data_IF_396988249449
#
_entry.id   IF_396988249449
#
_cell.length_a   1.000
_cell.length_b   1.000
_cell.length_c   1.000
_cell.angle_alpha   90.00
_cell.angle_beta   90.00
_cell.angle_gamma   90.00
#
_symmetry.space_group_name_H-M   'P 1'
#
loop_
_entity.id
_entity.type
_entity.pdbx_description
1 polymer ?
#
# COMPACT_ATOMS: atom_id res chain seq x y z
N UNK A 1 30.92 -51.99 -0.21
CA UNK A 1 29.93 -50.70 0.12
C UNK A 1 29.74 -49.56 -0.08
N UNK A 2 30.99 -48.73 -0.84
CA UNK A 2 31.08 -46.93 -1.12
C UNK A 2 30.34 -47.64 -2.67
N UNK A 3 30.12 -47.69 -3.20
CA UNK A 3 30.10 -47.61 -4.95
C UNK A 3 28.04 -47.78 -5.13
N UNK A 4 27.63 -48.43 -3.80
CA UNK A 4 26.28 -48.29 -3.74
C UNK A 4 25.40 -47.47 -3.37
N UNK A 5 26.47 -47.05 -1.96
CA UNK A 5 25.54 -46.00 -1.33
C UNK A 5 25.95 -44.67 -2.59
N UNK A 6 26.94 -44.42 -2.87
CA UNK A 6 27.43 -43.38 -3.81
C UNK A 6 26.28 -43.21 -5.12
N UNK A 7 25.77 -44.33 -5.82
CA UNK A 7 24.69 -44.83 -6.44
C UNK A 7 23.55 -44.14 -6.04
N UNK A 8 22.92 -44.32 -5.08
CA UNK A 8 21.51 -44.42 -4.16
C UNK A 8 21.85 -42.40 -4.20
N UNK A 9 23.06 -42.27 -3.98
CA UNK A 9 23.23 -40.38 -3.27
C UNK A 9 22.97 -39.88 -4.99
N UNK A 10 23.97 -40.54 -6.19
CA UNK A 10 23.94 -39.74 -7.21
C UNK A 10 22.14 -39.67 -8.06
N UNK A 11 21.58 -41.18 -7.70
CA UNK A 11 20.14 -41.10 -8.55
C UNK A 11 19.08 -40.41 -7.39
N UNK A 12 19.39 -39.88 -6.25
CA UNK A 12 18.65 -39.13 -5.33
C UNK A 12 18.53 -38.04 -5.84
N UNK A 13 19.76 -37.27 -6.02
CA UNK A 13 20.30 -36.17 -6.88
C UNK A 13 19.51 -35.72 -7.92
N UNK A 14 19.93 -36.97 -9.30
CA UNK A 14 19.11 -36.68 -10.62
C UNK A 14 17.43 -36.86 -10.24
N UNK A 15 16.84 -37.36 -9.18
CA UNK A 15 15.49 -37.68 -8.79
C UNK A 15 15.43 -36.18 -8.39
N UNK A 16 16.07 -35.22 -7.31
CA UNK A 16 15.60 -34.00 -7.19
C UNK A 16 15.69 -33.18 -7.99
N UNK A 17 16.31 -33.37 -8.80
CA UNK A 17 16.64 -32.05 -10.07
C UNK A 17 15.75 -31.86 -11.02
N UNK A 18 15.41 -33.51 -11.35
CA UNK A 18 14.16 -33.29 -12.33
C UNK A 18 13.07 -33.20 -11.59
N UNK A 19 12.60 -33.24 -10.41
CA UNK A 19 11.64 -32.63 -9.78
C UNK A 19 11.86 -31.25 -9.69
N UNK A 20 12.45 -30.61 -9.44
CA UNK A 20 12.59 -29.30 -9.86
C UNK A 20 12.46 -28.66 -11.23
N UNK A 21 12.84 -29.35 -11.89
CA UNK A 21 12.76 -28.82 -13.73
C UNK A 21 11.28 -29.23 -13.47
N UNK A 22 10.54 -30.20 -13.42
CA UNK A 22 9.12 -30.09 -13.63
C UNK A 22 8.36 -29.19 -12.66
N UNK A 23 9.17 -29.06 -11.25
CA UNK A 23 8.18 -27.82 -10.30
C UNK A 23 8.04 -26.46 -11.08
N UNK A 24 9.60 -25.78 -11.38
CA UNK A 24 9.89 -25.10 -12.25
C UNK A 24 9.09 -24.71 -13.53
N UNK A 25 9.01 -25.87 -14.50
CA UNK A 25 8.06 -26.05 -15.49
C UNK A 25 6.50 -25.33 -15.36
N UNK A 26 6.18 -26.47 -14.38
CA UNK A 26 4.62 -26.26 -13.60
C UNK A 26 4.24 -24.58 -13.50
N UNK A 27 5.63 -23.99 -12.75
CA UNK A 27 5.64 -22.86 -12.29
C UNK A 27 5.66 -21.53 -13.87
N UNK A 28 6.34 -21.62 -14.58
CA UNK A 28 6.51 -21.30 -15.95
C UNK A 28 5.02 -21.93 -16.94
N UNK A 29 4.63 -22.68 -17.42
CA UNK A 29 3.32 -23.37 -17.41
C UNK A 29 1.64 -22.62 -17.38
N UNK A 30 2.02 -22.20 -15.80
CA UNK A 30 0.77 -21.29 -14.89
C UNK A 30 1.10 -19.80 -14.83
N UNK A 31 2.86 -19.47 -15.56
CA UNK A 31 2.57 -17.70 -15.36
C UNK A 31 2.76 -17.45 -16.63
N UNK A 32 1.48 -17.05 -16.92
CA UNK A 32 0.75 -16.59 -18.28
C UNK A 32 0.91 -15.03 -17.67
N UNK A 33 2.01 -13.79 -18.40
CA UNK A 33 2.41 -12.83 -18.75
C UNK A 33 1.03 -12.28 -19.50
N UNK A 34 0.57 -10.98 -19.33
CA UNK A 34 -0.08 -10.47 -20.28
C UNK A 34 -1.52 -11.52 -20.23
N UNK A 35 -1.99 -12.36 -19.06
CA UNK A 35 -3.51 -12.59 -18.80
C UNK A 35 -4.72 -11.73 -18.83
N UNK A 36 -5.18 -11.84 -19.83
CA UNK A 36 -6.92 -10.93 -19.36
C UNK A 36 -7.87 -11.87 -18.92
N UNK A 37 -8.40 -11.63 -17.88
CA UNK A 37 -9.85 -12.24 -17.81
C UNK A 37 -11.19 -11.48 -17.78
N UNK A 38 -12.18 -11.85 -17.75
CA UNK A 38 -13.15 -11.41 -18.57
C UNK A 38 -14.01 -11.50 -17.02
N UNK A 39 -14.68 -9.98 -17.28
CA UNK A 39 -15.36 -9.51 -16.11
C UNK A 39 -17.29 -9.99 -16.08
N UNK A 40 -18.16 -10.54 -16.06
CA UNK A 40 -18.88 -11.36 -15.66
C UNK A 40 -20.64 -10.33 -15.44
N UNK A 41 -19.42 -9.09 -14.43
CA UNK A 41 -20.54 -8.17 -14.34
C UNK A 41 -20.05 -6.81 -14.81
N UNK A 42 -19.61 -6.21 -16.00
CA UNK A 42 -18.70 -5.32 -16.77
C UNK A 42 -19.09 -5.84 -17.99
N UNK A 43 -20.46 -6.70 -18.35
CA UNK A 43 -21.07 -7.36 -19.71
C UNK A 43 -19.80 -7.83 -20.07
N UNK A 44 -19.15 -9.01 -19.91
CA UNK A 44 -18.25 -9.68 -20.57
C UNK A 44 -16.96 -8.95 -20.43
N UNK A 45 -16.57 -7.73 -20.12
CA UNK A 45 -15.72 -6.69 -20.29
C UNK A 45 -14.22 -7.50 -20.27
N UNK A 46 -13.80 -7.26 -20.92
CA UNK A 46 -12.51 -7.68 -21.14
C UNK A 46 -11.39 -7.22 -20.13
N UNK A 47 -10.43 -7.10 -18.78
CA UNK A 47 -9.77 -7.10 -18.25
C UNK A 47 -8.38 -7.59 -17.91
N UNK A 48 -7.80 -6.33 -18.29
CA UNK A 48 -6.32 -6.65 -18.37
C UNK A 48 -5.79 -7.27 -17.36
N UNK A 49 -4.24 -7.50 -17.74
CA UNK A 49 -3.35 -7.89 -15.90
C UNK A 49 -3.89 -6.72 -14.85
N UNK A 50 -3.93 -7.39 -13.77
CA UNK A 50 -3.77 -6.82 -12.40
C UNK A 50 -5.23 -5.61 -12.47
N UNK A 51 -6.30 -5.63 -13.24
CA UNK A 51 -7.34 -5.26 -13.12
C UNK A 51 -8.72 -6.05 -12.62
N UNK A 52 -9.29 -5.45 -11.49
CA UNK A 52 -10.18 -5.95 -10.48
C UNK A 52 -11.63 -5.31 -10.79
N UNK A 53 -12.32 -5.69 -10.65
CA UNK A 53 -13.99 -5.00 -10.44
C UNK A 53 -13.82 -4.81 -9.63
N UNK A 54 -14.50 -3.74 -8.98
CA UNK A 54 -14.71 -3.07 -7.46
C UNK A 54 -16.46 -3.43 -7.58
N UNK A 55 -16.63 -4.09 -6.45
CA UNK A 55 -18.71 -4.11 -6.40
C UNK A 55 -18.90 -2.46 -5.64
N UNK A 56 -17.92 -1.92 -4.81
CA UNK A 56 -18.60 -0.53 -4.25
C UNK A 56 -18.95 0.80 -5.75
N UNK A 57 -17.61 0.77 -6.48
CA UNK A 57 -17.55 1.59 -7.75
C UNK A 57 -18.57 1.01 -8.70
N UNK A 58 -19.21 -0.48 -8.88
CA UNK A 58 -19.79 -0.66 -9.96
C UNK A 58 -18.55 -1.24 -11.32
N UNK A 59 -17.14 -1.30 -11.23
CA UNK A 59 -16.62 -0.92 -12.54
C UNK A 59 -15.34 -1.60 -12.41
N UNK A 60 -14.84 -1.91 -13.65
CA UNK A 60 -13.24 -2.35 -13.68
C UNK A 60 -12.37 -1.20 -13.13
N UNK A 61 -11.54 -1.67 -12.33
CA UNK A 61 -10.52 -0.57 -12.12
C UNK A 61 -9.19 -1.31 -12.57
N UNK A 62 -8.21 -0.37 -13.55
CA UNK A 62 -6.81 -1.14 -13.59
C UNK A 62 -5.47 -0.30 -12.85
N UNK A 63 -4.96 -2.08 -12.66
CA UNK A 63 -4.13 -2.00 -11.06
C UNK A 63 -4.43 -1.42 -10.07
N UNK A 64 -5.48 -1.97 -9.70
CA UNK A 64 -6.92 -1.63 -8.92
C UNK A 64 -5.74 -2.08 -7.63
N UNK A 65 -5.86 -0.96 -6.51
CA UNK A 65 -5.08 -1.06 -4.97
C UNK A 65 -6.31 -1.23 -4.12
N UNK A 66 -7.27 -0.41 -3.69
CA UNK A 66 -8.18 -0.75 -3.26
C UNK A 66 -9.21 0.01 -3.32
N UNK A 67 -10.66 -0.11 -3.00
CA UNK A 67 -11.81 0.97 -2.36
C UNK A 67 -11.39 1.69 -1.61
N UNK A 68 -11.04 2.88 -1.48
CA UNK A 68 -11.07 3.97 -0.36
C UNK A 68 -12.23 4.73 -0.33
N UNK A 69 -13.04 4.43 1.33
CA UNK A 69 -14.16 5.67 1.32
C UNK A 69 -13.47 6.51 1.86
N UNK A 70 -12.62 7.06 2.16
CA UNK A 70 -12.44 8.48 2.59
C UNK A 70 -12.27 9.17 1.33
N UNK A 71 -12.07 8.79 0.31
CA UNK A 71 -12.00 9.62 -1.08
C UNK A 71 -13.28 9.46 -1.69
N UNK A 72 -14.24 7.83 -1.32
CA UNK A 72 -15.16 8.03 -2.31
C UNK A 72 -15.45 7.16 -3.48
N UNK A 73 -13.83 6.86 -3.71
CA UNK A 73 -13.40 6.54 -5.13
C UNK A 73 -12.75 5.30 -4.84
N UNK A 74 -12.31 4.23 -6.04
CA UNK A 74 -10.68 2.98 -5.85
C UNK A 74 -9.68 4.24 -6.39
N UNK A 75 -8.68 3.39 -5.63
CA UNK A 75 -7.20 3.85 -6.03
C UNK A 75 -6.68 2.43 -6.98
N UNK A 76 -6.37 3.40 -8.06
CA UNK A 76 -5.98 2.18 -9.10
C UNK A 76 -4.75 2.89 -10.04
N UNK A 77 -3.88 3.06 -11.31
CA UNK A 77 -3.36 3.17 -11.76
C UNK A 77 -3.81 4.64 -12.26
N UNK A 78 -4.68 5.08 -12.77
CA UNK A 78 -5.07 6.42 -13.02
C UNK A 78 -4.78 7.77 -12.17
N UNK A 79 -4.74 7.27 -10.73
CA UNK A 79 -4.89 8.29 -9.28
C UNK A 79 -3.96 7.77 -8.47
N UNK A 80 -2.95 7.30 -7.90
CA UNK A 80 -2.03 6.25 -7.80
C UNK A 80 -1.14 7.51 -6.92
N UNK A 81 -0.85 8.25 -8.07
CA UNK A 81 0.24 9.31 -7.80
C UNK A 81 -0.68 10.57 -6.97
N UNK A 82 -1.94 10.77 -7.64
CA UNK A 82 -2.40 11.97 -6.52
C UNK A 82 -2.93 10.91 -5.46
N UNK A 83 -3.37 9.90 -4.61
CA UNK A 83 -3.63 9.30 -3.62
C UNK A 83 -2.13 9.50 -2.79
N UNK A 84 -1.30 8.87 -3.24
CA UNK A 84 0.16 9.02 -2.35
C UNK A 84 0.64 10.87 -2.32
N UNK A 85 -0.04 11.67 -3.08
CA UNK A 85 0.62 12.93 -2.35
C UNK A 85 -0.13 13.19 -1.61
N UNK A 86 -1.60 13.36 -1.67
CA UNK A 86 -2.83 13.56 -0.94
C UNK A 86 -2.60 13.14 0.31
N UNK A 87 -1.91 11.53 0.88
CA UNK A 87 -1.34 11.84 2.08
C UNK A 87 -0.41 12.14 2.60
N UNK A 88 0.95 12.80 1.42
CA UNK A 88 1.92 13.39 1.85
C UNK A 88 1.45 14.99 2.43
N UNK A 89 0.79 15.17 1.39
CA UNK A 89 0.37 16.92 1.80
C UNK A 89 -0.46 16.60 3.04
N UNK A 90 -1.52 15.60 3.32
CA UNK A 90 -2.48 15.53 4.34
C UNK A 90 -1.05 14.96 5.81
N UNK A 91 -0.14 14.55 5.61
CA UNK A 91 0.29 14.63 6.60
C UNK A 91 1.25 16.13 7.07
N UNK A 92 1.83 16.82 5.91
CA UNK A 92 2.44 17.95 6.22
C UNK A 92 1.68 19.24 6.96
N UNK A 93 0.04 19.28 6.19
CA UNK A 93 -0.75 20.27 6.43
C UNK A 93 -0.72 19.70 7.61
N UNK A 94 -0.89 18.03 8.62
CA UNK A 94 -1.47 18.42 9.98
C UNK A 94 -0.29 18.60 10.61
N UNK A 95 1.31 18.42 10.34
CA UNK A 95 2.07 18.65 11.12
C UNK A 95 2.18 20.36 11.49
N UNK A 96 1.94 20.96 10.50
CA UNK A 96 1.71 22.14 10.12
C UNK A 96 1.21 23.30 11.23
N UNK A 97 -0.35 22.43 11.33
CA UNK A 97 -0.87 22.86 12.34
C UNK A 97 -0.71 22.44 13.53
N UNK A 98 -0.34 21.98 14.01
CA UNK A 98 0.04 21.09 15.11
C UNK A 98 1.43 21.80 15.53
N UNK A 99 2.29 22.43 14.76
CA UNK A 99 3.48 23.41 15.38
C UNK A 99 2.21 25.00 15.28
N UNK A 100 1.59 25.44 14.44
CA UNK A 100 0.96 26.28 15.21
C UNK A 100 0.40 26.60 16.35
N UNK A 101 -0.28 25.85 16.61
CA UNK A 101 -1.17 25.54 17.58
C UNK A 101 -0.95 25.53 18.79
N UNK A 102 0.62 24.21 18.86
CA UNK A 102 1.20 24.11 19.56
C UNK A 102 2.06 25.28 21.42
N UNK A 103 2.24 26.79 20.40
CA UNK A 103 2.58 27.18 21.49
C UNK A 103 1.31 27.71 22.20
N UNK A 104 0.20 28.38 21.82
CA UNK A 104 -0.99 28.28 22.32
C UNK A 104 -1.14 27.24 23.81
N UNK A 105 -1.01 26.13 23.07
CA UNK A 105 -0.65 25.09 24.12
C UNK A 105 0.07 24.95 25.37
N UNK A 106 1.03 25.58 25.01
CA UNK A 106 1.64 25.89 25.90
C UNK A 106 1.37 26.75 26.69
N UNK A 107 1.02 28.26 26.21
CA UNK A 107 0.58 29.39 27.12
C UNK A 107 -0.48 28.82 28.15
N UNK A 108 -1.75 28.28 27.68
CA UNK A 108 -2.42 27.72 28.60
C UNK A 108 -2.21 26.79 29.55
N UNK A 109 -1.40 25.97 29.85
CA UNK A 109 -0.74 25.15 30.62
C UNK A 109 -0.50 26.32 31.95
N UNK A 110 0.10 27.46 31.65
CA UNK A 110 0.62 28.39 32.57
C UNK A 110 -0.59 29.42 32.97
N UNK A 111 -1.53 29.57 32.51
CA UNK A 111 -2.71 30.29 32.24
C UNK A 111 -3.18 30.33 33.94
N UNK A 112 -4.70 31.23 34.28
CA UNK A 112 -5.22 31.06 35.05
C UNK A 112 -6.83 30.33 34.80
N UNK A 113 -7.52 29.77 36.14
CA UNK A 113 -8.34 28.56 35.57
C UNK A 113 -9.74 29.53 34.69
N UNK A 114 -9.55 31.05 35.22
CA UNK A 114 -11.03 31.49 34.64
C UNK A 114 -10.54 32.26 32.73
N UNK A 115 -9.18 31.38 32.63
CA UNK A 115 -8.62 32.36 31.36
C UNK A 115 -8.37 30.22 30.30
N UNK A 116 -8.13 29.87 30.83
CA UNK A 116 -8.48 28.22 30.46
C UNK A 116 -9.48 28.04 30.06
N UNK A 117 -10.69 28.82 30.35
CA UNK A 117 -12.23 28.41 29.07
C UNK A 117 -12.18 29.12 27.73
N UNK A 118 -11.19 30.12 27.52
CA UNK A 118 -10.84 30.91 26.32
C UNK A 118 -9.85 29.30 25.15
N UNK A 119 -9.35 28.24 26.16
CA UNK A 119 -8.41 27.51 25.39
C UNK A 119 -8.98 26.28 24.94
N UNK A 120 -10.04 25.78 25.49
CA UNK A 120 -10.83 24.23 25.90
C UNK A 120 -10.57 24.02 24.29
N UNK A 121 -11.27 25.09 23.08
CA UNK A 121 -11.19 24.91 21.85
C UNK A 121 -9.97 24.43 20.80
N UNK A 122 -8.87 24.96 21.37
CA UNK A 122 -7.62 24.73 21.25
C UNK A 122 -7.11 23.52 21.52
N UNK A 123 -7.22 22.96 22.87
CA UNK A 123 -6.69 22.14 23.58
C UNK A 123 -6.92 20.82 22.31
N UNK A 124 -8.97 20.88 22.24
CA UNK A 124 -9.46 19.52 21.32
C UNK A 124 -9.10 19.65 19.49
N UNK A 125 -8.56 20.61 19.19
CA UNK A 125 -7.92 21.01 18.04
C UNK A 125 -6.41 20.40 18.21
N UNK A 126 -5.93 20.65 19.15
CA UNK A 126 -4.57 19.64 19.18
C UNK A 126 -4.94 17.92 19.24
N UNK A 127 -5.81 17.68 19.90
CA UNK A 127 -6.00 16.05 20.49
C UNK A 127 -6.52 15.76 19.08
N UNK A 128 -6.92 16.04 18.31
CA UNK A 128 -7.85 16.19 17.31
C UNK A 128 -6.54 15.39 15.98
N UNK A 129 -5.66 16.52 16.13
CA UNK A 129 -4.91 17.02 15.28
C UNK A 129 -3.88 15.89 15.10
N UNK A 130 -3.11 15.86 16.68
CA UNK A 130 -2.04 14.78 16.78
C UNK A 130 -2.56 13.19 16.19
N UNK A 131 -3.96 12.75 16.82
CA UNK A 131 -4.57 11.70 16.32
C UNK A 131 -4.74 11.62 14.93
N UNK A 132 -5.00 12.32 13.95
CA UNK A 132 -5.07 12.64 12.39
C UNK A 132 -3.83 12.34 12.01
N UNK A 133 -2.66 13.46 12.71
CA UNK A 133 -1.25 12.92 12.36
C UNK A 133 -0.84 11.84 12.37
N UNK A 134 -0.67 11.06 13.25
CA UNK A 134 -0.53 9.52 13.99
C UNK A 134 -1.21 8.35 12.90
N UNK A 135 -2.10 8.32 12.93
CA UNK A 135 -3.11 7.91 11.66
C UNK A 135 -2.45 7.99 10.56
N UNK A 136 -2.56 8.91 9.74
CA UNK A 136 -1.55 8.98 8.73
C UNK A 136 -0.36 9.00 8.74
N UNK A 137 0.20 9.10 9.54
CA UNK A 137 1.93 8.67 9.87
C UNK A 137 1.84 7.01 9.53
N UNK A 138 1.12 6.14 10.17
CA UNK A 138 0.69 4.80 10.18
C UNK A 138 0.24 4.49 8.89
N UNK A 139 -0.78 5.24 7.85
CA UNK A 139 -1.01 4.68 7.03
C UNK A 139 -0.51 4.28 6.19
N UNK A 140 0.62 5.77 6.35
CA UNK A 140 2.01 6.05 5.17
C UNK A 140 3.02 4.85 4.99
N UNK A 141 3.02 4.79 6.30
CA UNK A 141 4.30 4.13 6.61
C UNK A 141 3.99 3.08 6.08
N UNK A 142 2.93 1.74 6.47
CA UNK A 142 2.41 0.78 6.67
C UNK A 142 2.34 0.44 4.65
N UNK A 143 1.89 1.61 3.75
CA UNK A 143 1.38 1.47 2.66
C UNK A 143 3.01 1.37 1.93
N UNK A 144 4.15 1.90 2.37
CA UNK A 144 5.20 1.99 1.96
C UNK A 144 5.99 0.55 2.14
N UNK A 145 5.72 0.33 3.68
CA UNK A 145 6.38 -0.69 3.60
C UNK A 145 5.63 -2.33 2.89
N UNK A 146 4.17 -2.22 2.71
CA UNK A 146 3.75 -3.11 1.69
C UNK A 146 4.36 -3.03 0.39
N UNK A 147 4.38 -1.75 -0.21
CA UNK A 147 5.14 -1.68 -1.52
C UNK A 147 6.88 -1.88 -1.58
N UNK A 148 7.28 -1.81 -0.40
CA UNK A 148 8.87 -2.41 -0.92
C UNK A 148 8.57 -4.18 -1.03
N UNK A 149 7.76 -4.56 0.35
CA UNK A 149 7.59 -5.88 0.80
C UNK A 149 7.20 -6.53 -0.74
N UNK A 150 6.28 -6.50 -1.15
CA UNK A 150 5.24 -6.71 -2.40
C UNK A 150 5.79 -6.83 -3.62
N UNK A 151 6.61 -5.85 -4.10
CA UNK A 151 7.33 -5.28 -5.37
C UNK A 151 8.51 -4.83 -5.39
N UNK A 152 9.62 -5.91 -5.25
CA UNK A 152 11.31 -5.40 -5.37
C UNK A 152 11.86 -5.13 -6.24
N UNK A 153 10.75 -4.37 -7.67
CA UNK A 153 11.09 -3.64 -8.77
C UNK A 153 10.62 -2.15 -8.32
N UNK A 154 10.14 -1.79 -7.32
CA UNK A 154 9.24 -0.71 -6.28
C UNK A 154 10.26 1.08 -6.69
N UNK A 155 11.32 0.67 -6.00
CA UNK A 155 12.46 1.86 -6.29
C UNK A 155 12.11 2.92 -7.29
N UNK A 156 13.08 2.11 -7.93
CA UNK A 156 12.93 2.68 -9.59
C UNK A 156 12.04 3.10 -10.38
N UNK A 157 10.71 2.35 -10.38
CA UNK A 157 9.79 2.87 -10.29
C UNK A 157 9.15 3.73 -9.95
N UNK A 158 9.27 4.24 -8.54
CA UNK A 158 8.64 4.99 -7.77
C UNK A 158 9.41 6.12 -8.01
N UNK A 159 10.49 6.20 -8.37
CA UNK A 159 11.57 7.56 -8.91
C UNK A 159 11.44 7.99 -9.91
N UNK A 160 10.91 6.69 -11.04
CA UNK A 160 10.40 6.84 -12.52
C UNK A 160 8.58 7.60 -12.79
N UNK A 161 8.25 7.43 -11.80
CA UNK A 161 6.69 7.59 -11.69
C UNK A 161 6.07 8.91 -11.20
N UNK A 162 7.30 9.60 -10.10
CA UNK A 162 7.61 10.87 -9.59
C UNK A 162 7.93 11.83 -10.81
N UNK A 163 9.34 11.15 -11.54
CA UNK A 163 9.37 11.89 -12.94
C UNK A 163 9.18 12.25 -14.33
N UNK A 164 7.86 11.34 -14.04
CA UNK A 164 6.69 11.63 -15.07
C UNK A 164 5.21 12.06 -14.50
#
# INVERSE_FOLDING_TARGET
>A
MNNYFSFIIVTSLINAEENNIQIENRKIRNYTPNKYTICDKCNYLVRPERAHHCRTCQRCVLKMDHHCPWIGTCVGEKNLKFFFLFLIYGLFISLFVNITIMPQFVKSIYETDEAKESYKMHHAAIFISVSATTTLAWFFGTYILYRITSQPLSLLMLIRYVET
#
